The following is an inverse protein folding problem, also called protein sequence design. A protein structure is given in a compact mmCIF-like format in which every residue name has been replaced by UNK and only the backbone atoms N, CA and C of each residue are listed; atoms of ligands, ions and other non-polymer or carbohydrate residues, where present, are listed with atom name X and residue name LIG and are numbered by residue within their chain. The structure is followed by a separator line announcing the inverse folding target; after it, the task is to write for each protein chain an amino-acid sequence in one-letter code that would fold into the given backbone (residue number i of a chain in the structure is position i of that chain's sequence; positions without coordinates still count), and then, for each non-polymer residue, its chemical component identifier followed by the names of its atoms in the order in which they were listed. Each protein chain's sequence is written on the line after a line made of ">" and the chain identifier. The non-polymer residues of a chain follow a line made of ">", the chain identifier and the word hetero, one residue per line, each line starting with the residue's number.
data_IF_504920600031
#
_entry.id   IF_504920600031
#
_cell.length_a   1.000
_cell.length_b   1.000
_cell.length_c   1.000
_cell.angle_alpha   90.00
_cell.angle_beta   90.00
_cell.angle_gamma   90.00
#
_symmetry.space_group_name_H-M   'P 1'
#
loop_
_entity.id
_entity.type
_entity.pdbx_description
1 polymer ?
#
# COMPACT_ATOMS: atom_id res chain seq x y z
N UNK A 1 24.00 -12.99 -13.50
CA UNK A 1 22.62 -12.70 -14.83
C UNK A 1 20.88 -12.42 -14.22
N UNK A 2 20.33 -12.74 -12.76
CA UNK A 2 19.47 -12.37 -12.07
C UNK A 2 19.98 -10.59 -11.62
N UNK A 3 20.92 -10.57 -10.83
CA UNK A 3 21.18 -8.93 -10.78
C UNK A 3 21.01 -8.06 -11.82
N UNK A 4 21.75 -8.35 -12.81
CA UNK A 4 21.63 -7.97 -13.74
C UNK A 4 20.38 -7.47 -14.66
N UNK A 5 19.55 -8.30 -14.39
CA UNK A 5 18.17 -7.92 -15.08
C UNK A 5 16.92 -7.50 -13.59
N UNK A 6 17.16 -7.53 -12.56
CA UNK A 6 16.73 -6.62 -11.74
C UNK A 6 17.25 -5.26 -11.95
N UNK A 7 18.65 -4.98 -11.92
CA UNK A 7 19.48 -3.39 -12.07
C UNK A 7 18.53 -3.00 -13.34
N UNK A 8 18.50 -3.50 -15.11
CA UNK A 8 17.58 -3.25 -16.04
C UNK A 8 16.99 -2.66 -15.33
N UNK A 9 15.89 -3.41 -15.15
CA UNK A 9 14.37 -3.54 -14.78
C UNK A 9 13.96 -2.30 -13.42
N UNK A 10 14.83 -1.79 -12.67
CA UNK A 10 14.76 -0.52 -12.02
C UNK A 10 15.14 0.31 -12.40
N UNK A 11 16.33 0.06 -13.37
CA UNK A 11 16.89 1.68 -14.43
C UNK A 11 15.18 1.46 -15.48
N UNK A 12 14.71 1.13 -16.34
CA UNK A 12 13.54 1.29 -16.86
C UNK A 12 12.80 2.07 -16.45
N UNK A 13 12.70 1.18 -15.01
CA UNK A 13 11.40 1.88 -14.21
C UNK A 13 11.42 3.46 -13.95
N UNK A 14 12.94 3.74 -13.51
CA UNK A 14 13.12 4.73 -12.65
C UNK A 14 13.13 5.59 -14.17
N UNK A 15 13.45 5.69 -15.01
CA UNK A 15 13.40 6.72 -16.37
C UNK A 15 12.32 6.60 -16.46
N UNK A 16 11.33 4.99 -16.94
CA UNK A 16 9.75 5.68 -16.84
C UNK A 16 9.10 6.57 -16.15
N UNK A 17 9.32 6.21 -14.39
CA UNK A 17 9.08 7.32 -13.23
C UNK A 17 9.11 9.06 -13.64
N UNK A 18 10.43 9.14 -14.34
CA UNK A 18 10.88 10.57 -14.61
C UNK A 18 10.46 11.30 -15.31
N UNK A 19 9.73 10.46 -16.61
CA UNK A 19 9.34 10.93 -17.83
C UNK A 19 7.43 11.13 -17.29
N UNK A 20 7.13 10.20 -17.00
CA UNK A 20 6.03 10.20 -15.94
C UNK A 20 5.55 11.37 -15.11
N UNK A 21 6.80 11.85 -14.19
CA UNK A 21 6.60 12.82 -13.34
C UNK A 21 6.62 14.44 -14.65
N UNK A 22 7.71 14.52 -15.30
CA UNK A 22 7.82 15.15 -16.49
C UNK A 22 6.41 15.48 -17.36
N UNK A 23 5.59 14.55 -17.47
CA UNK A 23 4.37 14.41 -18.09
C UNK A 23 3.34 14.90 -17.33
N UNK A 24 3.53 14.42 -15.63
CA UNK A 24 2.28 15.01 -14.81
C UNK A 24 2.24 16.69 -14.36
N UNK A 25 4.08 17.37 -14.71
CA UNK A 25 3.44 18.70 -14.34
C UNK A 25 2.90 19.72 -15.11
N UNK A 26 2.83 19.57 -16.40
CA UNK A 26 1.38 20.34 -16.61
C UNK A 26 0.13 20.22 -16.22
N UNK A 27 -0.15 19.13 -15.63
CA UNK A 27 -1.38 19.05 -15.09
C UNK A 27 -1.39 19.53 -13.99
N UNK A 28 -0.26 19.52 -13.45
CA UNK A 28 0.05 19.93 -11.96
C UNK A 28 -0.06 21.51 -11.76
N UNK A 29 -0.12 21.80 -12.51
CA UNK A 29 0.27 23.84 -12.96
C UNK A 29 -1.16 24.03 -12.69
N UNK A 30 -2.00 23.17 -13.23
CA UNK A 30 -3.43 23.71 -12.99
C UNK A 30 -4.05 24.00 -11.58
N UNK A 31 -3.77 23.24 -10.51
CA UNK A 31 -3.80 23.50 -9.35
C UNK A 31 -3.49 25.06 -8.67
N UNK A 32 -4.59 25.46 -7.91
CA UNK A 32 -3.94 26.51 -7.13
C UNK A 32 -3.50 26.04 -6.04
N UNK A 33 -2.69 27.02 -5.36
CA UNK A 33 -2.18 27.24 -3.89
C UNK A 33 -1.87 28.44 -2.96
N UNK A 34 -2.54 28.88 -2.34
CA UNK A 34 -2.56 30.08 -2.30
C UNK A 34 -3.28 31.62 -2.73
N UNK A 35 -3.91 30.77 -3.53
CA UNK A 35 -4.76 31.51 -4.87
C UNK A 35 -3.90 31.88 -6.00
N UNK A 36 -2.98 31.23 -6.13
CA UNK A 36 -2.24 31.05 -6.93
C UNK A 36 -1.83 29.64 -7.86
N UNK A 37 -1.86 29.89 -9.31
CA UNK A 37 -1.81 28.39 -9.88
C UNK A 37 -0.31 28.05 -9.49
N UNK A 38 -0.03 26.74 -9.58
CA UNK A 38 1.94 26.44 -9.16
C UNK A 38 2.58 26.85 -10.82
N UNK A 39 3.49 27.02 -10.76
CA UNK A 39 4.10 26.94 -11.62
C UNK A 39 5.50 26.28 -11.88
N UNK A 40 5.81 25.83 -12.96
CA UNK A 40 6.54 24.14 -13.72
C UNK A 40 8.09 24.81 -12.89
N UNK A 41 8.71 25.66 -12.26
CA UNK A 41 9.53 25.71 -11.88
C UNK A 41 9.65 25.46 -10.48
N UNK A 42 8.38 25.87 -9.63
CA UNK A 42 8.09 25.29 -8.34
C UNK A 42 8.04 23.89 -7.85
N UNK A 43 7.09 22.95 -8.97
CA UNK A 43 7.39 21.63 -9.37
C UNK A 43 8.24 20.96 -9.57
N UNK A 44 9.57 21.26 -10.16
CA UNK A 44 10.70 21.05 -11.03
C UNK A 44 11.75 20.60 -9.96
N UNK A 45 11.76 19.65 -9.77
CA UNK A 45 13.17 19.21 -8.21
C UNK A 45 14.68 19.70 -8.78
N UNK A 46 15.05 19.84 -10.11
CA UNK A 46 16.00 19.88 -10.35
C UNK A 46 17.17 18.48 -10.59
N UNK A 47 17.72 18.66 -11.83
CA UNK A 47 18.74 17.35 -12.26
C UNK A 47 19.37 16.69 -11.21
N UNK A 48 19.79 17.13 -10.45
CA UNK A 48 20.66 16.53 -9.42
C UNK A 48 19.21 15.90 -8.04
N UNK A 49 18.48 15.76 -7.82
CA UNK A 49 17.73 15.45 -7.50
C UNK A 49 17.26 14.35 -7.58
N UNK A 50 16.49 14.49 -9.37
CA UNK A 50 16.48 13.43 -9.95
C UNK A 50 17.11 12.18 -10.02
N UNK A 51 18.57 12.72 -10.42
CA UNK A 51 19.65 11.42 -10.75
C UNK A 51 19.71 10.86 -9.54
N UNK A 52 19.88 11.42 -7.72
CA UNK A 52 20.07 10.70 -6.70
C UNK A 52 18.77 10.12 -6.28
N UNK A 53 17.82 10.37 -6.61
CA UNK A 53 16.43 9.35 -6.94
C UNK A 53 16.82 8.49 -7.84
N UNK A 54 17.19 8.51 -9.42
CA UNK A 54 17.54 7.07 -10.29
C UNK A 54 18.70 6.42 -9.00
N UNK A 55 19.56 6.71 -8.65
CA UNK A 55 20.44 6.60 -7.93
C UNK A 55 20.05 5.66 -6.80
N UNK A 56 19.31 6.11 -6.00
CA UNK A 56 18.62 5.64 -4.97
C UNK A 56 17.88 4.53 -5.21
N UNK A 57 16.91 4.13 -6.32
CA UNK A 57 16.01 3.56 -7.00
C UNK A 57 17.01 1.91 -7.39
N UNK A 58 18.15 2.09 -8.11
CA UNK A 58 19.21 1.58 -8.52
C UNK A 58 20.02 0.71 -7.32
N UNK A 59 20.38 1.53 -6.63
CA UNK A 59 20.75 0.70 -5.30
C UNK A 59 20.14 -0.30 -4.29
N UNK A 60 19.26 0.17 -4.25
CA UNK A 60 18.06 -0.20 -3.50
C UNK A 60 17.56 -1.40 -4.03
N UNK A 61 17.92 -1.72 -5.44
CA UNK A 61 17.13 -2.96 -6.61
C UNK A 61 18.82 -3.68 -5.97
N UNK A 62 20.00 -3.01 -6.02
CA UNK A 62 21.12 -4.42 -6.05
C UNK A 62 21.35 -4.72 -4.88
N UNK A 63 21.07 -3.35 -3.53
CA UNK A 63 20.71 -4.76 -2.36
C UNK A 63 19.76 -6.00 -2.34
N UNK A 64 18.76 -5.75 -2.17
CA UNK A 64 17.65 -6.07 -2.63
C UNK A 64 17.95 -7.56 -2.98
N UNK A 65 18.45 -7.61 -4.50
CA UNK A 65 19.01 -8.75 -5.41
C UNK A 65 19.87 -9.63 -4.30
N UNK A 66 21.24 -8.62 -4.00
CA UNK A 66 21.92 -9.13 -3.30
C UNK A 66 21.37 -9.78 -1.68
N UNK A 67 20.54 -9.46 -0.83
CA UNK A 67 20.38 -9.89 0.46
C UNK A 67 18.87 -10.90 -0.46
N UNK A 68 18.70 -11.24 -1.35
CA UNK A 68 17.85 -12.33 -2.06
C UNK A 68 18.89 -13.49 -2.17
N UNK A 69 19.70 -13.25 -2.41
CA UNK A 69 20.77 -14.28 -3.05
C UNK A 69 21.56 -14.76 -1.80
N UNK A 70 22.19 -13.98 -0.82
CA UNK A 70 23.05 -14.33 0.60
C UNK A 70 21.98 -15.35 0.95
N UNK A 71 20.17 -15.01 1.14
CA UNK A 71 19.74 -15.75 1.54
C UNK A 71 20.08 -17.27 1.31
N UNK A 72 19.91 -17.55 -0.34
CA UNK A 72 19.91 -18.76 -0.58
C UNK A 72 21.70 -19.19 -0.09
N UNK A 73 22.52 -18.60 0.00
CA UNK A 73 24.19 -18.97 0.40
C UNK A 73 24.14 -19.48 1.74
N UNK A 74 23.49 -18.87 2.36
CA UNK A 74 23.77 -18.73 3.76
C UNK A 74 22.78 -20.08 4.58
N UNK A 75 21.89 -20.30 4.13
CA UNK A 75 20.70 -21.17 4.05
C UNK A 75 19.89 -22.37 3.15
N UNK A 76 20.65 -23.21 2.68
CA UNK A 76 20.47 -23.83 1.59
C UNK A 76 19.20 -24.54 1.85
N UNK A 77 18.86 -25.04 2.85
CA UNK A 77 17.76 -25.94 4.22
C UNK A 77 16.30 -25.29 3.98
N UNK A 78 16.53 -23.75 4.10
CA UNK A 78 15.27 -23.18 4.51
C UNK A 78 14.92 -23.01 3.28
N UNK A 79 15.62 -22.24 2.03
CA UNK A 79 14.41 -22.70 1.42
C UNK A 79 14.61 -24.01 0.68
N UNK A 80 14.57 -24.88 1.05
CA UNK A 80 14.30 -26.45 0.43
C UNK A 80 12.82 -26.62 1.48
N UNK A 81 12.97 -26.06 2.77
CA UNK A 81 11.97 -26.30 3.94
C UNK A 81 10.79 -25.29 3.85
N UNK A 82 10.63 -24.32 2.85
CA UNK A 82 10.10 -23.26 2.75
C UNK A 82 9.26 -22.97 4.35
N UNK A 83 9.77 -22.78 5.08
CA UNK A 83 9.52 -22.47 6.71
C UNK A 83 8.97 -21.18 6.31
N UNK A 84 7.58 -21.85 7.29
CA UNK A 84 6.52 -20.36 7.44
C UNK A 84 7.26 -20.00 8.35
N UNK A 85 6.98 -17.99 8.48
CA UNK A 85 7.44 -17.38 9.27
C UNK A 85 6.84 -17.29 10.29
N UNK A 86 8.01 -17.18 11.90
CA UNK A 86 7.73 -16.82 12.63
C UNK A 86 6.32 -16.40 13.42
N UNK A 87 5.10 -16.43 13.78
CA UNK A 87 3.71 -15.78 14.52
C UNK A 87 4.42 -14.88 14.86
N UNK A 88 3.40 -13.59 14.06
CA UNK A 88 3.69 -12.62 15.04
C UNK A 88 3.10 -11.84 15.98
N UNK A 89 3.63 -11.38 16.93
CA UNK A 89 3.10 -11.15 18.52
C UNK A 89 2.26 -9.99 18.95
N UNK A 90 1.94 -10.47 20.03
CA UNK A 90 0.84 -9.42 20.61
C UNK A 90 1.10 -8.40 20.90
N UNK A 91 2.72 -7.95 20.99
CA UNK A 91 3.19 -6.74 21.65
C UNK A 91 3.36 -5.72 20.54
N UNK A 92 3.07 -6.05 19.20
CA UNK A 92 3.29 -5.27 18.07
C UNK A 92 1.64 -4.57 17.88
N UNK A 93 0.61 -5.04 18.74
CA UNK A 93 -0.69 -4.49 18.77
C UNK A 93 -0.42 -3.03 19.79
N UNK A 94 0.16 -3.71 21.02
CA UNK A 94 0.64 -3.13 22.58
C UNK A 94 1.17 -1.85 21.85
N UNK A 95 1.97 -2.02 21.06
CA UNK A 95 3.16 -0.64 20.85
C UNK A 95 2.49 0.65 19.44
N UNK A 96 1.78 -0.17 18.70
CA UNK A 96 1.10 0.61 17.91
C UNK A 96 -0.08 1.08 18.70
N UNK A 97 -0.68 0.87 19.47
CA UNK A 97 -1.75 1.27 20.92
C UNK A 97 -1.45 2.59 21.34
N UNK A 98 0.30 2.01 22.11
CA UNK A 98 1.31 2.88 23.01
C UNK A 98 1.86 4.51 22.01
N UNK A 99 1.83 4.16 20.84
CA UNK A 99 2.21 5.10 19.41
C UNK A 99 0.37 6.00 19.46
N UNK A 100 -0.75 5.39 19.34
CA UNK A 100 -1.43 5.93 19.26
C UNK A 100 -1.67 6.87 20.81
N UNK A 101 -1.97 5.75 21.73
CA UNK A 101 -2.26 7.31 22.81
C UNK A 101 -0.67 8.09 22.95
N UNK A 102 0.28 7.90 23.04
CA UNK A 102 1.37 8.89 22.78
C UNK A 102 1.15 9.89 22.27
N UNK A 103 0.33 9.73 20.75
CA UNK A 103 -0.06 10.53 20.09
C UNK A 103 -1.14 11.86 20.71
N UNK A 104 -2.74 10.65 21.18
CA UNK A 104 -3.57 11.57 21.78
C UNK A 104 -3.09 12.43 23.30
N UNK A 105 -2.04 11.81 23.29
CA UNK A 105 -1.43 12.77 24.76
C UNK A 105 -0.30 13.38 24.61
N UNK A 106 0.48 13.42 23.34
CA UNK A 106 0.95 14.48 22.79
C UNK A 106 0.59 15.61 21.49
N UNK A 107 -0.42 15.24 21.00
CA UNK A 107 -1.67 16.21 20.69
C UNK A 107 -1.77 17.45 20.97
N UNK A 108 -1.92 17.26 22.63
CA UNK A 108 -2.40 18.56 23.79
C UNK A 108 -1.26 19.50 23.63
N UNK A 109 0.58 18.77 23.42
CA UNK A 109 1.22 20.03 23.48
C UNK A 109 1.55 20.59 22.00
N UNK A 110 0.50 20.00 21.27
CA UNK A 110 0.84 20.66 20.03
C UNK A 110 0.84 22.01 19.55
N UNK A 111 -0.05 22.91 20.59
CA UNK A 111 -0.11 24.19 20.82
C UNK A 111 1.09 24.58 20.91
N UNK A 112 2.32 24.39 21.41
CA UNK A 112 3.58 24.99 21.69
C UNK A 112 4.64 24.28 20.95
N UNK A 113 4.69 23.42 20.14
CA UNK A 113 6.30 23.24 19.63
C UNK A 113 6.16 22.82 18.06
N UNK A 114 5.46 23.75 17.07
CA UNK A 114 5.83 24.10 15.95
C UNK A 114 5.59 22.98 14.98
N UNK A 115 6.36 22.93 13.84
CA UNK A 115 6.40 22.37 12.71
C UNK A 115 6.86 20.85 12.55
N UNK A 116 7.93 20.73 13.86
CA UNK A 116 8.83 19.57 14.19
C UNK A 116 7.73 18.46 15.10
N UNK A 117 6.97 19.26 15.81
CA UNK A 117 5.58 18.31 16.40
C UNK A 117 4.95 17.93 15.59
N UNK A 118 4.81 18.29 14.05
CA UNK A 118 3.92 17.94 13.27
C UNK A 118 4.35 16.80 12.19
N UNK A 119 5.52 16.91 12.49
CA UNK A 119 6.58 15.80 10.99
C UNK A 119 6.77 14.61 11.87
N UNK A 120 6.61 14.59 13.36
CA UNK A 120 6.64 13.74 14.33
C UNK A 120 6.11 13.11 14.55
N UNK A 121 4.53 13.61 13.93
CA UNK A 121 3.01 12.72 14.22
C UNK A 121 3.08 12.28 12.64
N UNK A 122 3.42 12.31 11.95
CA UNK A 122 3.52 11.78 10.25
C UNK A 122 4.13 10.48 10.46
N UNK A 123 5.59 10.55 10.92
CA UNK A 123 6.20 9.60 11.28
C UNK A 123 5.77 8.68 12.45
N UNK A 124 5.30 8.99 13.39
CA UNK A 124 4.53 7.92 14.22
C UNK A 124 3.38 7.64 13.95
N UNK A 125 2.50 8.15 13.08
CA UNK A 125 1.41 7.39 12.34
C UNK A 125 1.83 6.43 11.29
N UNK A 126 2.81 7.02 10.28
CA UNK A 126 3.52 5.82 9.35
C UNK A 126 3.84 4.64 10.42
N UNK A 127 4.79 4.43 11.33
CA UNK A 127 5.05 3.13 11.95
C UNK A 127 4.40 2.98 13.00
N UNK A 128 3.07 3.11 13.41
CA UNK A 128 2.27 2.53 13.53
C UNK A 128 1.21 1.87 12.86
N UNK A 129 0.81 2.50 12.05
CA UNK A 129 0.32 1.68 10.90
C UNK A 129 0.75 0.74 10.74
N UNK A 130 2.32 0.81 10.10
CA UNK A 130 3.05 -0.39 9.79
C UNK A 130 3.32 -1.27 10.38
N UNK A 131 3.34 -1.09 11.99
CA UNK A 131 3.54 -1.86 13.24
C UNK A 131 2.62 -2.85 13.65
N UNK A 132 1.34 -2.33 13.10
CA UNK A 132 0.00 -2.79 13.79
C UNK A 132 -0.01 -3.77 12.47
N UNK A 133 -0.47 -3.70 11.44
CA UNK A 133 -0.77 -3.57 9.86
C UNK A 133 -0.52 -5.02 9.75
N UNK A 134 0.61 -5.86 10.08
CA UNK A 134 0.90 -7.13 9.78
C UNK A 134 0.48 -8.10 10.60
N UNK A 135 -0.35 -7.36 12.37
CA UNK A 135 -1.19 -8.19 12.77
C UNK A 135 -2.58 -8.08 12.77
N UNK A 136 -2.56 -7.13 12.30
CA UNK A 136 -4.57 -6.28 12.25
C UNK A 136 -4.62 -8.12 10.91
N UNK A 137 -3.70 -7.94 10.08
CA UNK A 137 -3.68 -8.66 8.69
C UNK A 137 -3.94 -10.02 9.40
N UNK A 138 -3.23 -10.66 9.91
CA UNK A 138 -3.07 -12.22 10.97
C UNK A 138 -4.05 -11.91 11.58
N UNK A 139 -5.07 -11.56 12.41
CA UNK A 139 -5.69 -11.69 13.36
C UNK A 139 -7.27 -12.25 12.33
N UNK A 140 -7.17 -10.76 11.33
CA UNK A 140 -8.48 -10.96 10.26
C UNK A 140 -7.97 -12.37 9.83
N UNK A 141 -6.84 -12.57 9.25
CA UNK A 141 -6.87 -13.84 8.47
C UNK A 141 -7.43 -15.10 9.37
N UNK A 142 -6.58 -14.88 10.67
CA UNK A 142 -7.19 -16.21 11.88
C UNK A 142 -8.95 -16.40 11.95
N UNK A 143 -9.84 -15.04 11.97
CA UNK A 143 -10.41 -15.03 12.19
C UNK A 143 -12.01 -15.88 11.57
N UNK A 144 -10.95 -15.08 9.97
CA UNK A 144 -11.80 -15.37 8.69
C UNK A 144 -11.11 -17.03 8.25
N UNK A 145 -10.15 -17.80 8.26
CA UNK A 145 -10.07 -19.46 9.07
C UNK A 145 -10.90 -20.18 9.72
N UNK A 146 -11.26 -19.09 10.99
CA UNK A 146 -12.23 -19.99 12.19
C UNK A 146 -14.32 -19.75 11.42
N UNK A 147 -14.25 -18.88 10.72
CA UNK A 147 -15.15 -18.90 10.18
C UNK A 147 -15.32 -19.48 8.88
N UNK A 148 -14.35 -20.03 7.34
CA UNK A 148 -14.44 -19.95 6.69
C UNK A 148 -15.39 -21.41 6.49
N UNK A 149 -16.22 -21.45 5.57
CA UNK A 149 -17.24 -22.51 5.37
C UNK A 149 -17.10 -23.43 3.98
N UNK A 150 -16.09 -22.29 3.55
CA UNK A 150 -15.91 -23.11 1.94
C UNK A 150 -14.41 -23.37 1.70
N UNK A 151 -13.63 -24.25 0.86
CA UNK A 151 -12.96 -24.49 0.65
C UNK A 151 -12.00 -23.90 0.24
N UNK A 152 -12.65 -22.46 -0.80
CA UNK A 152 -11.84 -21.50 -0.85
C UNK A 152 -11.52 -20.32 -0.38
N UNK A 153 -12.36 -20.64 0.79
CA UNK A 153 -12.16 -19.28 1.91
C UNK A 153 -10.89 -19.96 2.83
N UNK A 154 -11.28 -21.34 2.92
CA UNK A 154 -10.24 -21.82 3.74
C UNK A 154 -8.54 -21.60 3.40
N UNK A 155 -8.71 -21.80 2.21
CA UNK A 155 -7.19 -22.02 1.30
C UNK A 155 -6.85 -20.38 1.37
N UNK A 156 -7.71 -19.87 1.20
CA UNK A 156 -7.50 -18.01 0.82
C UNK A 156 -6.66 -17.31 2.06
N UNK A 157 -7.74 -18.53 3.63
CA UNK A 157 -7.20 -17.61 4.91
C UNK A 157 -5.89 -18.37 5.57
N UNK A 158 -5.39 -19.71 4.92
CA UNK A 158 -4.16 -20.22 5.48
C UNK A 158 -3.09 -19.54 4.78
N UNK A 159 -3.08 -19.23 3.62
CA UNK A 159 -2.28 -18.51 2.65
C UNK A 159 -1.82 -17.20 3.33
N UNK A 160 -2.71 -16.00 4.20
CA UNK A 160 -2.83 -15.05 4.22
C UNK A 160 -1.89 -15.15 5.83
N UNK A 161 -2.46 -16.05 6.60
CA UNK A 161 -1.78 -16.74 8.12
C UNK A 161 -0.47 -17.07 8.24
N UNK A 162 -0.36 -17.95 7.01
CA UNK A 162 0.73 -17.92 6.35
C UNK A 162 2.05 -16.71 6.47
N UNK A 163 1.76 -15.85 5.97
CA UNK A 163 2.83 -15.01 5.47
C UNK A 163 2.05 -13.27 5.59
N UNK A 164 1.53 -13.22 6.99
CA UNK A 164 0.75 -12.03 7.20
C UNK A 164 2.19 -10.71 6.58
N UNK A 165 2.87 -10.87 6.79
CA UNK A 165 3.76 -9.58 6.89
C UNK A 165 4.26 -9.47 5.43
N UNK A 166 3.90 -10.17 4.38
CA UNK A 166 3.97 -9.90 3.25
C UNK A 166 2.64 -9.45 2.57
N UNK A 167 1.59 -9.92 3.06
CA UNK A 167 0.35 -9.80 2.81
C UNK A 167 0.10 -8.30 2.88
N UNK A 168 0.64 -7.77 4.22
CA UNK A 168 0.23 -6.20 4.81
C UNK A 168 0.93 -5.84 3.81
N UNK A 169 2.18 -5.46 3.66
CA UNK A 169 3.28 -5.35 2.81
C UNK A 169 2.96 -4.83 1.47
N UNK A 170 2.01 -5.83 0.85
CA UNK A 170 1.23 -5.09 -0.51
C UNK A 170 0.53 -4.23 -0.98
N UNK A 171 -0.63 -4.07 0.62
CA UNK A 171 -1.60 -3.39 0.64
C UNK A 171 -1.47 -2.12 1.37
N UNK A 172 -0.04 -1.74 2.55
CA UNK A 172 0.20 -1.15 3.13
C UNK A 172 -0.17 0.43 2.95
N UNK A 173 0.36 0.78 1.56
CA UNK A 173 0.33 1.89 0.81
C UNK A 173 -1.04 2.48 0.63
N UNK A 174 -2.10 1.69 0.27
CA UNK A 174 -3.16 2.13 0.46
C UNK A 174 -3.89 2.40 1.91
N UNK A 175 -3.89 1.95 3.10
CA UNK A 175 -3.90 2.32 4.03
C UNK A 175 -3.33 3.45 4.92
N UNK A 176 -2.12 3.97 4.09
CA UNK A 176 -1.54 4.97 4.77
C UNK A 176 -2.28 5.84 3.87
N UNK A 177 -2.29 6.00 2.24
CA UNK A 177 -3.15 6.84 1.79
C UNK A 177 -4.61 7.04 2.42
N UNK A 178 -5.82 6.12 2.35
CA UNK A 178 -6.97 6.72 3.42
C UNK A 178 -6.36 7.48 4.57
N UNK A 179 -5.72 7.38 5.07
CA UNK A 179 -5.41 7.57 6.28
C UNK A 179 -4.96 9.42 6.29
N UNK A 180 -4.20 9.58 5.66
CA UNK A 180 -3.50 11.13 5.28
C UNK A 180 -4.91 11.65 4.54
N UNK A 181 -5.30 11.06 3.71
CA UNK A 181 -6.35 11.91 2.90
C UNK A 181 -7.38 12.17 4.06
N UNK A 182 -7.90 11.27 5.07
CA UNK A 182 -8.79 11.70 6.08
C UNK A 182 -8.00 12.45 7.06
N UNK A 183 -7.27 12.88 7.84
CA UNK A 183 -6.13 13.87 8.73
C UNK A 183 -5.83 15.11 7.83
N UNK A 184 -6.26 15.09 6.48
CA UNK A 184 -5.66 16.12 5.85
C UNK A 184 -6.89 17.29 6.21
N UNK A 185 -7.77 16.69 6.81
CA UNK A 185 -9.12 17.87 6.98
C UNK A 185 -8.89 18.61 8.69
N UNK A 186 -8.15 18.54 9.23
CA UNK A 186 -7.64 19.09 10.81
C UNK A 186 -6.72 20.47 10.69
N UNK A 187 -6.46 21.17 9.24
CA UNK A 187 -6.45 21.95 9.70
C UNK A 187 -7.70 23.18 9.55
N UNK A 188 -8.60 23.20 9.46
CA UNK A 188 -9.80 23.90 9.35
C UNK A 188 -10.25 24.18 11.06
N UNK A 189 -9.79 25.59 11.10
CA UNK A 189 -10.10 26.20 12.32
C UNK A 189 -11.23 26.61 12.33
N UNK A 190 -11.99 27.05 13.25
CA UNK A 190 -13.76 27.21 12.77
C UNK A 190 -14.02 28.65 13.05
N UNK A 191 -12.64 29.31 13.09
CA UNK A 191 -12.63 30.67 13.85
C UNK A 191 -12.40 31.60 12.05
N UNK A 192 -13.00 32.28 11.80
CA UNK A 192 -13.21 32.61 9.87
C UNK A 192 -12.06 33.83 10.18
N UNK A 193 -10.92 32.92 9.78
CA UNK A 193 -9.67 33.67 9.41
C UNK A 193 -9.31 33.68 7.67
N UNK A 194 -9.59 34.09 7.42
CA UNK A 194 -9.30 34.58 5.58
C UNK A 194 -7.71 33.38 5.22
N UNK A 195 -6.78 33.55 6.41
CA UNK A 195 -5.44 32.83 6.21
C UNK A 195 -5.61 31.35 6.45
N UNK A 196 -6.39 30.72 7.58
CA UNK A 196 -6.88 29.63 7.95
C UNK A 196 -7.82 28.86 6.86
N UNK A 197 -8.69 29.66 6.43
CA UNK A 197 -9.29 28.81 5.45
C UNK A 197 -8.61 28.52 4.10
N UNK A 198 -7.77 29.28 3.35
CA UNK A 198 -6.88 28.81 2.58
C UNK A 198 -5.82 28.27 2.60
N UNK A 199 -5.01 27.98 3.98
CA UNK A 199 -4.53 26.67 3.73
C UNK A 199 -4.80 25.29 4.33
N UNK A 200 -6.53 25.44 4.85
CA UNK A 200 -6.96 24.08 5.29
C UNK A 200 -7.53 23.85 3.51
N UNK A 201 -7.91 24.32 2.83
CA UNK A 201 -8.04 23.99 0.92
C UNK A 201 -6.67 23.63 0.72
N UNK A 202 -5.77 24.28 0.97
CA UNK A 202 -4.37 23.68 -0.03
C UNK A 202 -3.70 22.22 0.78
N UNK A 203 -3.57 22.08 2.17
CA UNK A 203 -3.01 20.70 2.52
C UNK A 203 -4.50 19.79 2.19
N UNK A 204 -5.51 20.11 2.13
CA UNK A 204 -6.58 19.47 1.51
C UNK A 204 -6.56 18.61 0.05
N UNK A 205 -6.12 20.05 -0.76
CA UNK A 205 -5.79 19.52 -2.40
C UNK A 205 -4.35 19.05 -2.19
N UNK A 206 -3.34 18.63 -1.42
CA UNK A 206 -2.04 18.37 -1.85
C UNK A 206 -2.39 16.95 -1.12
N UNK A 207 -2.92 16.62 -0.11
CA UNK A 207 -3.22 15.26 0.53
C UNK A 207 -4.25 14.52 -0.73
N UNK A 208 -5.18 14.98 -1.81
CA UNK A 208 -5.64 14.80 -2.55
C UNK A 208 -4.55 13.79 -3.86
N UNK A 209 -3.84 14.87 -4.26
CA UNK A 209 -2.74 14.82 -5.00
C UNK A 209 -1.97 13.67 -4.78
N UNK A 210 -1.71 13.23 -3.15
CA UNK A 210 -1.11 12.38 -2.62
C UNK A 210 -1.74 10.92 -3.16
N UNK A 211 -2.99 11.16 -1.81
CA UNK A 211 -3.61 9.98 -2.53
C UNK A 211 -3.70 9.14 -3.58
N UNK A 212 -3.97 10.40 -4.68
CA UNK A 212 -4.07 9.42 -6.28
C UNK A 212 -2.53 8.84 -6.34
N UNK A 213 -1.40 9.47 -6.46
CA UNK A 213 0.26 9.31 -6.41
C UNK A 213 -0.23 7.83 -5.64
N UNK A 214 -0.21 7.88 -4.42
CA UNK A 214 0.12 6.78 -3.70
C UNK A 214 -0.79 5.46 -3.90
N UNK A 215 -2.14 6.01 -4.24
CA UNK A 215 -3.05 4.75 -4.99
C UNK A 215 -2.59 4.35 -6.15
N UNK A 216 -1.97 4.67 -7.22
CA UNK A 216 -1.06 4.18 -8.37
C UNK A 216 0.46 3.57 -7.90
N UNK A 217 0.82 3.83 -7.05
CA UNK A 217 1.89 3.51 -6.16
C UNK A 217 1.68 1.89 -5.91
N UNK A 218 0.56 1.81 -5.07
CA UNK A 218 -0.28 0.85 -4.66
C UNK A 218 -0.74 -0.52 -5.29
N UNK A 219 -1.51 0.35 -6.15
CA UNK A 219 -1.80 -0.32 -7.20
C UNK A 219 -1.09 -1.28 -8.46
N UNK A 220 0.01 -0.23 -8.95
CA UNK A 220 1.15 -1.26 -9.46
C UNK A 220 1.92 -2.18 -8.96
N UNK A 221 2.41 -1.80 -7.32
CA UNK A 221 3.11 -2.80 -6.37
C UNK A 221 2.39 -3.73 -6.26
N UNK A 222 0.93 -3.94 -5.70
CA UNK A 222 -0.06 -4.98 -5.56
C UNK A 222 -0.11 -5.64 -6.80
N UNK A 223 -0.42 -5.24 -7.93
CA UNK A 223 0.01 -5.85 -9.59
C UNK A 223 0.55 -6.87 -9.55
N UNK A 224 2.23 -6.20 -9.17
CA UNK A 224 3.30 -7.17 -9.55
C UNK A 224 3.70 -8.22 -8.41
N UNK A 225 2.90 -8.23 -7.41
CA UNK A 225 2.73 -9.11 -5.83
C UNK A 225 1.77 -10.27 -6.84
N UNK A 226 0.53 -9.80 -7.07
CA UNK A 226 -0.16 -10.65 -7.63
C UNK A 226 0.07 -11.34 -9.23
N UNK A 227 0.82 -10.63 -9.90
CA UNK A 227 1.74 -11.38 -10.80
C UNK A 227 2.24 -12.64 -10.45
N UNK A 228 3.29 -12.36 -9.69
CA UNK A 228 3.91 -13.04 -9.13
C UNK A 228 3.80 -14.27 -8.95
N UNK A 229 2.38 -14.34 -7.39
CA UNK A 229 1.68 -15.16 -7.26
C UNK A 229 1.45 -15.88 -8.40
N UNK A 230 0.93 -15.94 -9.12
CA UNK A 230 0.18 -16.76 -10.39
C UNK A 230 1.09 -17.24 -11.03
N UNK A 231 2.28 -16.64 -11.35
CA UNK A 231 3.65 -17.40 -11.67
C UNK A 231 4.18 -18.80 -10.81
N UNK A 232 3.84 -18.44 -9.99
CA UNK A 232 4.62 -19.03 -9.04
C UNK A 232 4.00 -20.47 -8.54
N UNK A 233 2.30 -20.06 -8.51
CA UNK A 233 1.70 -21.11 -8.41
C UNK A 233 0.89 -21.95 -9.75
N UNK A 234 1.54 -21.89 -10.91
CA UNK A 234 0.95 -22.23 -12.20
C UNK A 234 0.86 -23.68 -11.94
N UNK A 235 2.33 -24.47 -11.32
CA UNK A 235 2.29 -25.70 -10.98
C UNK A 235 1.09 -26.22 -10.26
N UNK A 236 1.00 -25.64 -9.17
CA UNK A 236 -0.19 -26.30 -7.94
C UNK A 236 -1.40 -26.03 -8.83
N UNK A 237 -1.72 -25.02 -9.48
CA UNK A 237 -3.13 -24.83 -9.84
C UNK A 237 -3.15 -26.15 -10.96
N UNK A 238 -2.19 -26.40 -11.92
CA UNK A 238 -2.46 -27.52 -12.97
C UNK A 238 -2.91 -29.08 -11.94
N UNK A 239 -1.85 -29.25 -11.05
CA UNK A 239 -2.14 -30.58 -10.34
C UNK A 239 -3.46 -30.40 -9.40
N UNK A 240 -3.81 -29.60 -9.27
CA UNK A 240 -5.03 -29.29 -8.85
C UNK A 240 -6.43 -29.57 -9.36
N UNK A 241 -6.08 -29.17 -10.85
CA UNK A 241 -7.34 -29.11 -11.84
C UNK A 241 -6.62 -30.53 -12.30
N UNK A 242 -5.74 -31.44 -12.35
CA UNK A 242 -5.76 -32.55 -12.34
C UNK A 242 -6.25 -33.68 -11.71
N UNK A 243 -6.13 -33.00 -10.16
CA UNK A 243 -6.69 -33.90 -9.27
C UNK A 243 -8.41 -33.70 -9.17
N UNK A 244 -9.40 -32.89 -10.31
CA UNK A 244 -10.76 -32.98 -10.20
C UNK A 244 -11.07 -31.86 -9.45
N UNK A 245 -10.18 -30.97 -9.21
CA UNK A 245 -11.01 -29.59 -8.16
C UNK A 245 -11.57 -28.34 -9.30
N UNK A 246 -12.84 -28.13 -9.08
CA UNK A 246 -13.23 -27.50 -10.08
C UNK A 246 -12.80 -25.91 -10.18
N UNK A 247 -12.71 -25.38 -11.29
CA UNK A 247 -11.54 -24.15 -12.04
C UNK A 247 -12.41 -22.74 -10.91
N UNK A 248 -13.48 -23.12 -11.00
CA UNK A 248 -14.28 -21.85 -10.06
C UNK A 248 -14.03 -21.74 -8.93
N UNK A 249 -13.79 -23.03 -7.71
CA UNK A 249 -13.23 -23.00 -6.34
C UNK A 249 -11.62 -21.87 -6.60
N UNK A 250 -10.97 -22.48 -7.23
CA UNK A 250 -9.67 -21.68 -7.35
C UNK A 250 -9.42 -20.25 -7.63
N UNK A 251 -10.45 -19.97 -8.98
CA UNK A 251 -10.88 -18.45 -8.92
C UNK A 251 -11.55 -17.74 -7.91
N UNK A 252 -11.99 -18.82 -7.12
CA UNK A 252 -12.65 -17.96 -5.79
C UNK A 252 -11.36 -17.68 -4.50
N UNK A 253 -10.50 -18.94 -4.42
CA UNK A 253 -9.73 -18.70 -3.61
C UNK A 253 -8.99 -17.30 -4.03
N UNK A 254 -8.74 -17.52 -4.96
CA UNK A 254 -7.71 -16.49 -5.25
C UNK A 254 -8.37 -14.83 -5.60
N UNK A 255 -9.50 -14.73 -5.98
CA UNK A 255 -10.30 -13.24 -5.40
C UNK A 255 -10.36 -13.21 -3.82
N UNK A 256 -10.38 -14.30 -2.97
CA UNK A 256 -10.72 -13.59 -1.45
C UNK A 256 -9.29 -13.66 -0.71
N UNK A 257 -8.06 -14.07 -1.45
CA UNK A 257 -6.66 -13.77 -1.22
C UNK A 257 -6.70 -11.84 -1.37
N UNK A 258 -7.18 -11.61 -2.47
CA UNK A 258 -7.12 -10.24 -2.25
C UNK A 258 -8.14 -9.15 -2.22
N UNK A 259 -9.17 -9.77 -1.64
CA UNK A 259 -10.36 -8.93 -1.18
C UNK A 259 -10.15 -8.76 0.40
N UNK A 260 -9.62 -10.09 0.76
CA UNK A 260 -9.56 -10.49 2.32
C UNK A 260 -8.49 -8.98 2.80
N UNK A 261 -7.44 -8.60 2.28
CA UNK A 261 -6.49 -7.70 2.80
C UNK A 261 -6.50 -6.37 2.28
N UNK A 262 -7.55 -6.44 1.78
CA UNK A 262 -8.39 -4.99 1.11
C UNK A 262 -9.06 -4.81 1.67
N UNK A 263 -10.00 -5.28 2.58
CA UNK A 263 -10.81 -5.13 3.09
C UNK A 263 -10.32 -4.60 4.50
N UNK A 264 -9.59 -5.55 5.02
CA UNK A 264 -8.93 -4.69 6.43
C UNK A 264 -8.29 -3.76 6.06
N UNK A 265 -7.69 -3.38 4.84
CA UNK A 265 -6.75 -2.22 5.07
C UNK A 265 -7.92 -1.13 4.95
N UNK A 266 -9.21 -1.27 4.40
CA UNK A 266 -9.84 -0.13 3.94
C UNK A 266 -10.43 0.24 5.52
N UNK A 267 -10.99 -0.88 6.12
CA UNK A 267 -11.17 -0.77 7.77
C UNK A 267 -10.48 -0.22 8.71
N UNK A 268 -8.99 -0.53 8.33
CA UNK A 268 -7.78 0.03 9.28
C UNK A 268 -7.88 1.37 8.83
N UNK A 269 -7.72 1.93 7.44
CA UNK A 269 -7.70 3.27 7.10
C UNK A 269 -8.86 3.87 7.32
N UNK A 270 -9.76 3.86 7.14
CA UNK A 270 -11.10 4.73 7.74
C UNK A 270 -11.03 4.63 9.44
N UNK A 271 -10.64 3.38 10.05
CA UNK A 271 -11.06 3.63 11.74
C UNK A 271 -10.08 3.92 11.95
N UNK A 272 -8.99 3.87 11.76
CA UNK A 272 -7.84 4.72 12.89
C UNK A 272 -8.11 5.97 12.80
N UNK A 273 -8.06 6.82 11.74
CA UNK A 273 -7.94 8.57 11.62
C UNK A 273 -9.22 8.78 12.39
N UNK A 274 -10.33 8.03 12.39
CA UNK A 274 -11.30 8.41 12.89
C UNK A 274 -11.24 8.28 14.51
N UNK A 275 -10.43 6.98 14.87
CA UNK A 275 -10.12 7.01 16.01
C UNK A 275 -9.05 8.32 16.85
N UNK A 276 -8.60 8.55 15.99
CA UNK A 276 -7.47 9.41 15.94
C UNK A 276 -8.12 10.98 16.47
N UNK A 277 -8.95 11.14 15.40
CA UNK A 277 -9.66 12.31 15.95
C UNK A 277 -11.18 12.71 16.57
N UNK A 278 -11.40 11.35 17.31
CA UNK A 278 -12.48 10.88 18.09
C UNK A 278 -12.55 12.26 19.48
N UNK A 279 -11.42 12.20 19.89
CA UNK A 279 -11.30 13.18 21.27
C UNK A 279 -11.12 14.41 20.65
N UNK A 280 -11.15 15.18 19.38
CA UNK A 280 -10.77 16.78 18.39
C UNK A 280 -12.57 16.36 18.07
N UNK A 281 -13.84 16.04 18.79
CA UNK A 281 -14.84 16.09 18.29
C UNK A 281 -15.11 17.35 17.47
N UNK A 282 -14.52 18.59 17.13
CA UNK A 282 -15.21 19.71 16.89
C UNK A 282 -14.70 19.91 14.98
N UNK A 283 -13.55 18.46 14.99
CA UNK A 283 -13.25 18.62 13.77
C UNK A 283 -13.72 17.22 13.05
N UNK A 284 -14.40 17.05 13.85
CA UNK A 284 -15.31 15.40 12.44
C UNK A 284 -16.46 16.35 12.12
N UNK A 285 -16.36 16.78 10.77
CA UNK A 285 -17.19 17.20 9.89
C UNK A 285 -17.67 16.41 8.81
N UNK A 286 -18.57 17.11 8.13
CA UNK A 286 -18.86 16.41 7.21
C UNK A 286 -17.74 16.24 5.75
N UNK A 287 -16.43 17.24 5.87
CA UNK A 287 -15.37 16.91 5.12
C UNK A 287 -14.48 15.89 5.35
N UNK A 288 -14.59 15.69 6.63
CA UNK A 288 -13.55 14.26 6.79
C UNK A 288 -14.39 13.21 6.61
N UNK A 289 -15.88 12.93 6.20
CA UNK A 289 -16.48 11.45 5.68
C UNK A 289 -16.53 11.22 4.23
N UNK A 290 -16.55 12.98 3.95
CA UNK A 290 -16.40 13.23 2.10
C UNK A 290 -15.32 12.62 1.88
N UNK A 291 -13.90 12.70 2.28
CA UNK A 291 -12.76 12.92 2.03
C UNK A 291 -12.32 11.83 1.64
N UNK A 292 -12.54 10.60 3.79
CA UNK A 292 -12.11 9.54 3.60
C UNK A 292 -12.89 8.33 2.60
N UNK A 293 -14.35 8.96 2.50
CA UNK A 293 -15.08 8.53 1.48
C UNK A 293 -14.47 8.06 0.04
N UNK A 294 -14.02 9.46 -0.66
CA UNK A 294 -13.31 9.38 -1.90
C UNK A 294 -12.03 8.98 -1.55
N UNK A 295 -11.08 8.94 -1.05
CA UNK A 295 -10.44 7.97 -0.32
C UNK A 295 -10.27 6.46 -0.78
N UNK A 296 -11.24 5.61 0.18
CA UNK A 296 -11.73 4.73 -0.21
C UNK A 296 -12.09 4.29 -1.80
N UNK A 297 -12.59 5.17 -2.05
CA UNK A 297 -13.34 4.63 -3.50
C UNK A 297 -12.07 4.29 -4.53
N UNK A 298 -11.36 5.72 -4.31
CA UNK A 298 -10.33 5.86 -5.34
C UNK A 298 -9.50 4.71 -5.09
N UNK A 299 -9.23 4.11 -3.83
CA UNK A 299 -8.09 2.85 -3.48
C UNK A 299 -9.03 1.81 -4.14
N UNK A 300 -10.12 1.70 -3.76
CA UNK A 300 -10.32 0.30 -4.51
C UNK A 300 -10.38 0.11 -6.05
N UNK A 301 -10.75 1.59 -6.82
CA UNK A 301 -11.06 1.55 -8.00
C UNK A 301 -9.28 1.45 -8.38
N UNK A 302 -8.40 1.89 -7.94
CA UNK A 302 -6.92 1.76 -8.74
C UNK A 302 -6.58 0.51 -7.62
N UNK A 303 -6.95 -0.48 -7.21
CA UNK A 303 -6.86 -2.00 -6.97
C UNK A 303 -7.51 -2.55 -7.93
N UNK A 304 -8.52 -2.71 -8.06
CA UNK A 304 -9.56 -3.44 -8.52
C UNK A 304 -9.05 -2.98 -10.27
N UNK A 305 -8.84 -1.61 -10.58
CA UNK A 305 -7.76 -1.53 -12.25
C UNK A 305 -6.53 -2.56 -12.59
N UNK A 306 -5.80 -2.49 -11.44
CA UNK A 306 -4.84 -3.44 -11.27
C UNK A 306 -4.82 -4.35 -11.49
N UNK A 307 -5.56 -5.33 -10.87
CA UNK A 307 -6.32 -6.81 -10.60
C UNK A 307 -7.09 -6.80 -12.64
N UNK A 308 -7.79 -6.24 -12.86
CA UNK A 308 -8.49 -5.98 -13.91
C UNK A 308 -7.16 -6.35 -15.18
N UNK A 309 -6.16 -4.71 -15.26
CA UNK A 309 -4.88 -5.36 -16.09
C UNK A 309 -3.80 -6.44 -16.11
N UNK A 310 -3.62 -7.09 -14.97
CA UNK A 310 -3.12 -8.18 -14.49
C UNK A 310 -3.77 -9.33 -15.48
N UNK A 311 -5.11 -9.21 -15.90
CA UNK A 311 -6.11 -10.41 -15.95
C UNK A 311 -5.35 -10.49 -17.42
N UNK A 312 -5.32 -9.87 -18.28
CA UNK A 312 -4.46 -9.34 -19.43
C UNK A 312 -3.43 -10.44 -19.90
N UNK A 313 -2.56 -10.17 -18.91
CA UNK A 313 -1.16 -10.90 -18.65
C UNK A 313 -1.18 -12.43 -18.68
N UNK A 314 -2.26 -12.42 -17.15
CA UNK A 314 -2.59 -13.95 -16.60
C UNK A 314 -3.01 -14.74 -18.16
N UNK A 315 -3.62 -14.44 -19.37
CA UNK A 315 -4.41 -14.75 -20.13
C UNK A 315 -3.17 -14.67 -21.54
N UNK A 316 -2.20 -14.40 -21.42
CA UNK A 316 -1.27 -14.13 -22.48
C UNK A 316 -0.10 -15.63 -21.85
N UNK A 317 0.51 -15.48 -20.54
CA UNK A 317 1.13 -16.43 -20.30
C UNK A 317 0.15 -17.94 -19.75
N UNK A 318 -1.15 -17.92 -19.31
CA UNK A 318 -1.76 -19.26 -20.01
C UNK A 318 -2.08 -19.82 -20.57
N UNK A 319 -2.37 -19.23 -22.07
CA UNK A 319 -2.16 -19.47 -23.28
C UNK A 319 -0.70 -20.30 -23.64
N UNK A 320 0.31 -20.00 -23.13
CA UNK A 320 1.90 -19.97 -23.10
C UNK A 320 1.63 -21.22 -22.85
N UNK A 321 1.19 -21.61 -21.72
CA UNK A 321 1.14 -22.68 -21.12
C UNK A 321 0.07 -24.16 -21.67
N UNK A 322 -0.59 -23.88 -22.54
CA UNK A 322 -1.14 -25.00 -22.97
C UNK A 322 -0.13 -25.30 -23.97
N UNK A 323 -0.26 -27.14 -23.90
CA UNK A 323 0.06 -28.45 -24.41
C UNK A 323 0.22 -28.05 -25.81
N UNK A 324 -0.61 -27.49 -26.65
CA UNK A 324 -0.84 -27.43 -27.81
C UNK A 324 0.03 -26.58 -28.46
N UNK A 325 1.46 -26.31 -28.25
CA UNK A 325 2.36 -25.30 -28.76
C UNK A 325 3.59 -26.32 -29.28
N UNK A 326 3.84 -27.54 -28.53
CA UNK A 326 4.37 -28.27 -28.74
C UNK A 326 4.29 -29.85 -29.93
N UNK A 327 3.51 -29.33 -30.84
CA UNK A 327 3.16 -30.50 -31.68
C UNK A 327 3.45 -29.63 -33.03
#
# INVERSE_FOLDING_TARGET
>A
MVLAESVVQALVGAVAGTAAYGLAIPALTRVAFEGRPLTAAQLWLGVPAILAVVGAVVVLAIASGLSSLAAVAIGPLGVARRTTPGRLRIWRLAVGAMLILAWVFGAQLLGRLGVAATLAVLVALVAAVNLAGPFVVQLAGRFYARRATSAAGLVAARRIVDDPRATWRSVSALGLAICLAALSCVGGSDQPDPQGSTMATDLGTGALIALVIVSAVAATATGVVQAARVIDQRATYRDLALAGTPLRVLHRARLLEVAVPLLVTLVMGATLPLLILLPMSSLLGVGVLVRTAVALALSVLALLGSVYLSRGLVRRYAAAASPASAA
#
